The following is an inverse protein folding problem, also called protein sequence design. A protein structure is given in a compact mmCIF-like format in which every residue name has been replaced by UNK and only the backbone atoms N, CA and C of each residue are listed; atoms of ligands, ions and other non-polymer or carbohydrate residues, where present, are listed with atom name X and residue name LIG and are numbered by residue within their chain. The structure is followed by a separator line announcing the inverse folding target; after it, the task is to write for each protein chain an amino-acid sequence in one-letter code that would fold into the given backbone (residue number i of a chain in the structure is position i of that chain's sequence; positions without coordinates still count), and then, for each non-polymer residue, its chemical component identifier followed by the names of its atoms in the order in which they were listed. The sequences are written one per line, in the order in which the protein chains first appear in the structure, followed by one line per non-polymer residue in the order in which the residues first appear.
data_IF_838212000074
#
_entry.id   IF_838212000074
#
_cell.length_a   1.000
_cell.length_b   1.000
_cell.length_c   1.000
_cell.angle_alpha   90.00
_cell.angle_beta   90.00
_cell.angle_gamma   90.00
#
_symmetry.space_group_name_H-M   'P 1'
#
loop_
_entity.id
_entity.type
_entity.pdbx_description
1 polymer ?
#
# COMPACT_ATOMS: atom_id res chain seq x y z
N UNK A 1 3.29 14.10 -0.66
CA UNK A 1 2.95 12.92 -1.44
C UNK A 1 4.25 12.83 -2.51
N UNK A 2 4.11 11.19 -2.45
CA UNK A 2 5.00 10.65 -3.24
C UNK A 2 4.92 10.06 -4.02
N UNK A 3 5.56 8.75 -5.29
CA UNK A 3 5.15 8.35 -6.47
C UNK A 3 5.85 6.85 -6.11
N UNK A 4 5.29 6.23 -6.59
CA UNK A 4 5.32 4.56 -6.91
C UNK A 4 5.71 4.37 -8.88
N UNK A 5 6.82 4.30 -8.58
CA UNK A 5 7.17 4.27 -10.49
C UNK A 5 7.17 2.31 -10.64
N UNK A 6 6.66 2.15 -11.45
CA UNK A 6 6.76 0.94 -12.04
C UNK A 6 7.15 -0.07 -13.78
N UNK A 7 7.77 -0.35 -14.02
CA UNK A 7 7.85 -0.55 -15.57
C UNK A 7 8.25 0.94 -16.30
N UNK A 8 8.41 2.03 -15.86
CA UNK A 8 8.26 3.11 -16.19
C UNK A 8 7.41 3.84 -17.32
N UNK A 9 5.72 3.48 -16.31
CA UNK A 9 4.61 3.83 -16.68
C UNK A 9 4.65 4.83 -15.94
N UNK A 10 3.56 5.95 -16.12
CA UNK A 10 3.48 7.45 -15.48
C UNK A 10 3.39 7.72 -14.09
N UNK A 11 3.67 6.92 -13.36
CA UNK A 11 4.03 6.67 -11.77
C UNK A 11 2.73 7.05 -10.86
N UNK A 12 2.60 6.58 -10.27
CA UNK A 12 1.36 6.25 -8.64
C UNK A 12 1.70 7.26 -7.45
N UNK A 13 0.84 8.34 -7.54
CA UNK A 13 0.86 8.85 -6.75
C UNK A 13 0.13 8.32 -4.67
N UNK A 14 0.67 8.54 -3.88
CA UNK A 14 0.02 7.87 -2.71
C UNK A 14 0.47 9.39 -1.63
N UNK A 15 0.20 9.23 -0.21
CA UNK A 15 0.91 9.67 0.83
C UNK A 15 2.22 9.08 1.31
N UNK A 16 3.09 10.22 1.68
CA UNK A 16 4.77 9.61 1.31
C UNK A 16 4.63 8.86 2.96
N UNK A 17 3.86 8.56 4.07
CA UNK A 17 3.61 7.89 4.89
C UNK A 17 3.04 6.31 4.39
N UNK A 18 2.23 6.63 3.53
CA UNK A 18 1.37 5.27 3.02
C UNK A 18 2.69 5.08 2.03
N UNK A 19 3.33 5.49 1.32
CA UNK A 19 4.31 4.98 0.51
C UNK A 19 5.53 4.41 1.42
N UNK A 20 6.06 4.78 2.22
CA UNK A 20 6.76 4.14 2.76
C UNK A 20 6.32 2.61 3.81
N UNK A 21 5.61 2.74 3.69
CA UNK A 21 4.97 1.16 4.52
C UNK A 21 4.40 0.40 3.33
N UNK A 22 4.00 1.02 2.28
CA UNK A 22 4.39 -0.02 0.79
C UNK A 22 5.68 -0.31 0.59
N UNK A 23 6.62 0.78 0.62
CA UNK A 23 8.03 0.29 0.19
C UNK A 23 8.67 -0.78 1.27
N UNK A 24 7.95 -0.52 2.24
CA UNK A 24 8.93 -1.94 3.37
C UNK A 24 7.99 -3.41 2.72
N UNK A 25 6.94 -3.06 2.71
CA UNK A 25 6.04 -4.50 2.29
C UNK A 25 6.28 -4.99 1.01
N UNK A 26 6.07 -4.45 -0.19
CA UNK A 26 6.85 -4.26 -1.79
C UNK A 26 8.88 -5.02 -1.55
N UNK A 27 9.45 -4.24 -1.04
CA UNK A 27 10.74 -4.73 -1.04
C UNK A 27 10.75 -5.81 -0.28
N UNK A 28 10.35 -6.45 0.90
CA UNK A 28 10.27 -7.17 1.69
C UNK A 28 9.52 -8.66 0.64
N UNK A 29 8.89 -8.51 -0.20
CA UNK A 29 8.42 -9.79 -0.47
C UNK A 29 8.80 -9.88 -2.08
N UNK A 30 9.57 -9.00 -3.11
CA UNK A 30 10.38 -8.96 -4.06
C UNK A 30 11.63 -9.13 -3.69
N UNK A 31 11.82 -9.49 -2.46
CA UNK A 31 13.83 -9.99 -2.22
C UNK A 31 13.48 -11.47 -1.89
N UNK A 32 12.16 -12.22 -1.81
CA UNK A 32 11.86 -13.46 -1.77
C UNK A 32 11.72 -13.85 -2.87
N UNK A 33 11.52 -12.96 -3.79
CA UNK A 33 10.97 -13.25 -5.53
C UNK A 33 9.18 -14.02 -5.27
N UNK A 34 8.93 -13.32 -4.50
CA UNK A 34 7.20 -13.13 -4.38
C UNK A 34 6.59 -12.22 -4.77
N UNK A 35 6.41 -12.79 -6.26
CA UNK A 35 5.66 -11.31 -6.87
C UNK A 35 4.01 -11.84 -6.39
N UNK A 36 3.26 -10.32 -6.65
CA UNK A 36 1.94 -10.39 -5.98
C UNK A 36 1.70 -9.15 -6.62
N UNK A 37 0.23 -9.08 -6.47
CA UNK A 37 -1.07 -7.73 -7.21
C UNK A 37 -1.14 -6.53 -5.93
N UNK A 38 -0.54 -5.86 -6.06
CA UNK A 38 -1.00 -4.42 -5.26
C UNK A 38 -2.71 -3.73 -5.92
N UNK A 39 -3.53 -3.41 -5.31
CA UNK A 39 -4.65 -2.97 -5.88
C UNK A 39 -5.18 -1.69 -4.67
N UNK A 40 -5.99 -0.65 -5.63
CA UNK A 40 -6.18 0.33 -4.63
C UNK A 40 -7.30 1.33 -5.34
N UNK A 41 -8.30 2.05 -4.52
CA UNK A 41 -9.10 3.08 -5.09
C UNK A 41 -7.78 4.50 -5.71
N UNK A 42 -8.11 4.72 -7.19
CA UNK A 42 -7.30 6.16 -7.24
C UNK A 42 -7.92 6.58 -7.52
N UNK A 43 -7.87 7.93 -6.62
CA UNK A 43 -8.73 9.01 -6.92
C UNK A 43 -8.64 10.29 -7.66
N UNK A 44 -7.21 10.31 -7.93
CA UNK A 44 -6.37 11.27 -9.29
C UNK A 44 -7.51 11.39 -10.24
N UNK A 45 -8.00 10.65 -11.26
CA UNK A 45 -8.49 11.03 -11.97
C UNK A 45 -9.98 11.54 -12.66
N UNK A 46 -10.40 11.19 -11.65
CA UNK A 46 -11.42 12.40 -11.88
C UNK A 46 -12.46 12.02 -10.44
N UNK A 47 -13.61 12.16 -10.60
CA UNK A 47 -15.13 12.87 -9.73
C UNK A 47 -14.98 11.37 -8.74
N UNK A 48 -15.23 10.13 -9.29
CA UNK A 48 -15.37 8.76 -9.11
C UNK A 48 -14.24 8.29 -8.78
N UNK A 49 -14.11 7.49 -7.91
CA UNK A 49 -12.71 6.53 -7.60
C UNK A 49 -12.02 5.40 -8.75
N UNK A 50 -11.46 5.36 -9.34
CA UNK A 50 -11.24 4.23 -10.11
C UNK A 50 -10.43 3.64 -9.47
N UNK A 51 -10.96 2.03 -9.83
CA UNK A 51 -10.04 0.74 -8.99
C UNK A 51 -8.54 0.72 -9.94
N UNK A 52 -7.46 0.94 -9.60
CA UNK A 52 -6.29 0.02 -10.17
C UNK A 52 -5.80 -1.24 -9.81
N UNK A 53 -5.00 -2.06 -10.55
CA UNK A 53 -4.33 -2.91 -10.08
C UNK A 53 -2.87 -2.75 -10.74
N UNK A 54 -1.89 -3.37 -10.17
CA UNK A 54 -0.48 -3.55 -10.77
C UNK A 54 0.02 -4.98 -10.20
N UNK A 55 0.52 -5.83 -11.16
CA UNK A 55 1.54 -7.39 -10.73
C UNK A 55 2.38 -6.45 -10.41
N UNK A 56 3.19 -6.50 -9.33
CA UNK A 56 4.56 -6.69 -8.84
C UNK A 56 5.36 -7.69 -9.23
N UNK A 57 6.72 -7.88 -10.14
CA UNK A 57 7.69 -8.61 -10.31
C UNK A 57 8.95 -8.46 -9.76
N UNK A 58 9.42 -9.50 -9.12
CA UNK A 58 10.58 -9.01 -8.67
C UNK A 58 12.37 -8.64 -9.91
N UNK A 59 11.95 -9.41 -11.08
CA UNK A 59 12.26 -8.80 -11.93
C UNK A 59 11.93 -7.33 -13.40
N UNK A 60 11.12 -6.93 -12.77
CA UNK A 60 10.78 -5.60 -13.52
C UNK A 60 11.10 -4.67 -12.12
N UNK A 61 11.34 -3.03 -12.91
CA UNK A 61 12.11 -1.77 -11.83
C UNK A 61 11.13 -1.21 -11.16
N UNK A 62 11.27 -1.26 -9.76
CA UNK A 62 10.41 -0.17 -9.08
C UNK A 62 11.41 0.24 -8.85
N UNK A 63 10.75 1.93 -8.30
CA UNK A 63 11.35 3.09 -7.58
C UNK A 63 10.35 3.88 -6.49
N UNK A 64 10.41 4.05 -5.77
CA UNK A 64 9.92 4.91 -4.85
C UNK A 64 10.50 6.75 -4.90
N UNK A 65 10.07 7.34 -4.80
CA UNK A 65 10.25 8.78 -4.75
C UNK A 65 9.04 9.35 -4.02
N UNK A 66 9.96 9.93 -2.71
CA UNK A 66 9.29 10.95 -1.75
C UNK A 66 9.30 11.91 -1.67
N UNK A 67 8.33 12.84 -1.35
CA UNK A 67 8.69 14.40 -1.49
C UNK A 67 9.82 14.97 -0.57
N UNK A 68 9.97 14.14 0.51
CA UNK A 68 10.74 14.65 1.56
C UNK A 68 12.20 13.80 1.66
N UNK A 69 13.30 14.44 1.83
CA UNK A 69 14.41 13.58 1.74
C UNK A 69 14.36 12.48 3.19
N UNK A 70 13.52 12.91 4.36
CA UNK A 70 13.33 12.21 5.11
C UNK A 70 12.61 10.91 5.12
N UNK A 71 12.75 9.63 5.35
CA UNK A 71 11.54 8.61 5.74
C UNK A 71 10.53 8.94 6.63
N UNK A 72 9.57 8.53 6.16
CA UNK A 72 8.57 9.02 7.79
C UNK A 72 8.43 7.57 8.36
N UNK A 73 8.40 7.63 9.31
CA UNK A 73 8.23 6.78 10.81
C UNK A 73 7.41 5.69 10.22
N UNK A 74 7.27 4.57 10.33
CA UNK A 74 6.86 3.32 10.55
C UNK A 74 6.34 2.75 11.60
N UNK A 75 4.85 2.32 11.12
CA UNK A 75 4.04 1.81 12.09
C UNK A 75 4.60 0.39 12.13
N UNK A 76 4.57 -0.56 13.15
CA UNK A 76 4.78 -2.14 13.28
C UNK A 76 3.22 -3.04 12.85
N UNK A 77 2.41 -2.11 13.26
CA UNK A 77 0.95 -2.50 12.90
C UNK A 77 0.49 -2.52 11.86
N UNK A 78 0.47 -1.53 11.30
CA UNK A 78 0.25 -0.80 9.57
C UNK A 78 0.98 -2.09 8.95
N UNK A 79 2.83 -2.34 9.10
CA UNK A 79 3.05 -3.87 8.29
C UNK A 79 2.98 -4.78 8.78
N UNK A 80 2.15 -4.97 9.88
CA UNK A 80 1.94 -6.52 9.81
C UNK A 80 0.80 -7.00 9.08
N UNK A 81 -0.49 -5.72 9.44
CA UNK A 81 -1.81 -5.77 8.83
C UNK A 81 -1.52 -5.88 6.73
N UNK A 82 -0.86 -4.80 6.35
CA UNK A 82 -0.37 -4.84 5.01
C UNK A 82 0.37 -6.33 4.37
N UNK A 83 1.28 -6.64 5.35
CA UNK A 83 1.94 -8.19 4.96
C UNK A 83 0.66 -9.31 4.78
N UNK A 84 -0.32 -9.34 6.02
CA UNK A 84 -0.71 -10.41 6.10
C UNK A 84 -1.93 -10.14 4.69
N UNK A 85 -2.34 -8.92 4.28
CA UNK A 85 -3.08 -8.51 2.95
C UNK A 85 -2.19 -9.11 1.66
N UNK A 86 -1.10 -8.86 1.59
CA UNK A 86 -0.13 -9.55 0.59
C UNK A 86 0.55 -10.70 0.50
N UNK A 87 0.07 -11.51 1.84
CA UNK A 87 0.12 -12.66 0.87
C UNK A 87 -1.04 -13.77 1.55
N UNK A 88 -1.99 -13.02 1.35
CA UNK A 88 -3.27 -13.29 0.61
C UNK A 88 -3.87 -13.56 -1.12
N UNK A 89 -4.63 -14.43 -1.46
CA UNK A 89 -4.84 -15.04 -2.95
C UNK A 89 -5.16 -13.63 -3.29
N UNK A 90 -5.85 -13.28 -2.92
CA UNK A 90 -5.92 -11.62 -3.65
C UNK A 90 -5.52 -10.56 -3.62
N UNK A 91 -4.06 -10.74 -3.21
CA UNK A 91 -2.91 -9.67 -2.95
C UNK A 91 -3.06 -8.71 -2.40
N UNK A 92 -2.51 -7.92 -2.08
CA UNK A 92 -2.77 -6.37 -1.29
C UNK A 92 -3.82 -5.52 -1.97
N UNK A 93 -4.94 -5.45 -1.30
CA UNK A 93 -5.98 -4.35 -1.37
C UNK A 93 -5.47 -3.12 -0.02
N UNK A 94 -5.25 -2.26 -0.85
CA UNK A 94 -5.01 -0.90 -0.18
C UNK A 94 -6.22 -0.19 -0.17
N UNK A 95 -6.73 -0.99 1.92
CA UNK A 95 -7.94 0.25 1.70
C UNK A 95 -8.81 1.61 1.97
N UNK A 96 -8.99 2.57 1.75
CA UNK A 96 -9.30 3.99 2.28
C UNK A 96 -9.29 4.10 3.50
N UNK A 97 -9.86 3.30 4.41
CA UNK A 97 -9.45 3.21 5.68
C UNK A 97 -8.54 3.31 6.05
N UNK A 98 -7.47 2.25 6.06
CA UNK A 98 -6.27 1.96 6.46
C UNK A 98 -5.68 3.14 6.09
N UNK A 99 -5.63 3.66 4.33
CA UNK A 99 -5.11 4.94 4.19
C UNK A 99 -5.32 6.02 4.85
N UNK A 100 -6.11 6.05 5.41
CA UNK A 100 -7.13 7.38 6.23
C UNK A 100 -6.04 7.21 7.94
N UNK A 101 -6.20 6.07 8.50
CA UNK A 101 -5.11 6.31 9.54
C UNK A 101 -3.90 5.90 8.92
N UNK A 102 -3.36 5.40 8.50
CA UNK A 102 -1.71 5.63 8.11
C UNK A 102 -1.21 7.54 7.67
N UNK A 103 -2.29 8.05 7.25
CA UNK A 103 -2.30 9.37 7.40
C UNK A 103 -2.50 10.50 8.61
N UNK A 104 -3.11 9.22 9.60
CA UNK A 104 -3.31 10.16 10.71
C UNK A 104 -4.43 11.26 10.53
N UNK A 105 -5.16 10.60 9.60
CA UNK A 105 -6.78 11.62 9.53
C UNK A 105 -7.71 10.46 10.13
N UNK A 106 -7.29 9.93 11.45
CA UNK A 106 -8.29 9.21 12.02
C UNK A 106 -7.20 8.11 13.31
N UNK A 107 -8.28 8.09 14.05
CA UNK A 107 -6.59 7.37 15.45
C UNK A 107 -6.34 6.26 14.70
N UNK A 108 -5.35 5.80 15.70
CA UNK A 108 -4.37 4.55 15.71
C UNK A 108 -5.47 3.29 16.27
N UNK A 109 -5.52 2.40 15.31
CA UNK A 109 -6.47 0.78 15.84
C UNK A 109 -7.89 0.83 15.09
N UNK A 110 -8.39 2.19 14.52
CA UNK A 110 -9.38 2.60 14.12
C UNK A 110 -9.89 1.63 13.05
N UNK A 111 -9.13 1.22 11.97
CA UNK A 111 -8.99 0.34 11.00
C UNK A 111 -9.15 -1.19 11.68
N UNK A 112 -8.96 -1.83 12.54
CA UNK A 112 -8.91 -2.96 12.92
C UNK A 112 -10.62 -3.11 14.07
N UNK A 113 -10.67 -2.02 14.62
CA UNK A 113 -12.24 -1.88 15.28
C UNK A 113 -13.46 -1.65 14.18
N UNK A 114 -12.95 -1.08 13.17
CA UNK A 114 -14.06 -1.23 11.56
C UNK A 114 -14.51 -2.39 11.17
N UNK A 115 -13.19 -3.17 11.41
CA UNK A 115 -13.51 -4.57 10.15
C UNK A 115 -13.94 -5.25 11.24
N UNK A 116 -15.27 -5.92 11.11
CA UNK A 116 -15.85 -7.25 11.59
C UNK A 116 -14.97 -8.19 11.57
N UNK A 117 -14.86 -8.81 12.75
CA UNK A 117 -14.03 -10.12 13.05
C UNK A 117 -14.84 -11.13 12.09
N UNK A 118 -14.07 -11.79 10.71
CA UNK A 118 -14.56 -12.69 9.63
C UNK A 118 -14.48 -13.67 10.62
N UNK A 119 -16.53 -14.44 11.05
CA UNK A 119 -15.98 -15.17 11.66
C UNK A 119 -15.45 -16.49 10.69
N UNK A 120 -14.69 -17.09 11.73
CA UNK A 120 -14.20 -18.58 11.22
C UNK A 120 -15.96 -19.70 11.06
N UNK A 121 -15.82 -19.78 9.85
CA UNK A 121 -17.10 -20.28 9.10
C UNK A 121 -15.69 -21.75 8.06
#
# INVERSE_FOLDING_TARGET
MGTLIYDGADGFTFDDRVLAHLQAVIATKLRRREGFLLLWADRTAGAEPTLRSIWLDPSISVQFVFAHPKLPELNREWLSILTEKANGNGGLMLDDELRAEIREEVPEGTYRESRPKRQAE
#
